data_IF_534175527680
#
_entry.id   IF_534175527680
#
_cell.length_a   1.000
_cell.length_b   1.000
_cell.length_c   1.000
_cell.angle_alpha   90.00
_cell.angle_beta   90.00
_cell.angle_gamma   90.00
#
_symmetry.space_group_name_H-M   'P 1'
#
loop_
_entity.id
_entity.type
_entity.pdbx_description
1 polymer ?
#
# COMPACT_ATOMS: atom_id res chain seq x y z
N UNK A 1 -58.04 -4.45 -4.29
CA UNK A 1 -56.79 -5.82 -3.77
C UNK A 1 -55.67 -4.63 -4.36
N UNK A 2 -55.48 -3.87 -4.11
CA UNK A 2 -53.93 -3.24 -4.77
C UNK A 2 -53.10 -2.03 -3.53
N UNK A 3 -53.18 -2.57 -2.60
CA UNK A 3 -52.43 -1.77 -1.56
C UNK A 3 -50.96 -2.80 -0.50
N UNK A 4 -51.44 -4.23 -1.39
CA UNK A 4 -49.94 -5.28 -1.21
C UNK A 4 -49.23 -4.78 -1.83
N UNK A 5 -48.92 -4.81 -2.60
CA UNK A 5 -48.12 -4.80 -4.20
C UNK A 5 -46.86 -3.95 -4.12
N UNK A 6 -47.26 -2.85 -3.17
CA UNK A 6 -45.93 -1.80 -2.97
C UNK A 6 -44.95 -2.00 -2.14
N UNK A 7 -45.08 -3.15 -0.48
CA UNK A 7 -44.26 -3.76 0.24
C UNK A 7 -43.29 -4.56 -0.16
N UNK A 8 -43.74 -5.21 -1.04
CA UNK A 8 -42.89 -6.86 -1.57
C UNK A 8 -41.79 -6.32 -2.34
N UNK A 9 -41.53 -5.00 -3.18
CA UNK A 9 -40.77 -4.30 -4.26
C UNK A 9 -39.52 -3.59 -3.25
N UNK A 10 -40.07 -3.39 -2.20
CA UNK A 10 -39.08 -2.94 -0.82
C UNK A 10 -38.28 -3.67 -0.38
N UNK A 11 -38.21 -4.87 -0.60
CA UNK A 11 -37.03 -6.10 0.01
C UNK A 11 -35.85 -6.91 -0.89
N UNK A 12 -36.52 -6.64 -2.48
CA UNK A 12 -36.02 -6.51 -3.38
C UNK A 12 -34.23 -6.13 -3.74
N UNK A 13 -34.03 -5.12 -2.77
CA UNK A 13 -33.36 -3.78 -3.63
C UNK A 13 -31.78 -3.59 -2.67
N UNK A 14 -31.42 -4.97 -2.17
CA UNK A 14 -30.38 -4.88 -1.34
C UNK A 14 -29.31 -6.37 -1.58
N UNK A 15 -29.37 -6.86 -2.70
CA UNK A 15 -27.85 -7.40 -3.12
C UNK A 15 -27.14 -6.61 -3.32
N UNK A 16 -26.28 -5.62 -2.59
CA UNK A 16 -25.46 -5.20 -2.78
C UNK A 16 -24.15 -6.23 -2.39
N UNK A 17 -23.82 -6.96 -3.61
CA UNK A 17 -22.52 -7.43 -3.40
C UNK A 17 -21.36 -6.35 -3.08
N UNK A 18 -20.88 -6.62 -2.54
CA UNK A 18 -19.95 -6.12 -1.82
C UNK A 18 -18.73 -6.91 -3.06
N UNK A 19 -18.20 -5.95 -3.34
CA UNK A 19 -17.27 -6.05 -4.50
C UNK A 19 -16.01 -6.51 -3.82
N UNK A 20 -15.76 -7.38 -4.16
CA UNK A 20 -14.44 -8.57 -3.68
C UNK A 20 -13.01 -8.44 -4.61
N UNK A 21 -12.13 -8.31 -4.06
CA UNK A 21 -10.66 -8.30 -5.35
C UNK A 21 -10.60 -9.35 -5.11
N UNK A 22 -9.99 -10.43 -6.38
CA UNK A 22 -8.83 -11.43 -6.27
C UNK A 22 -7.70 -11.22 -5.77
N UNK A 23 -6.62 -11.98 -5.30
CA UNK A 23 -5.19 -12.07 -5.26
C UNK A 23 -4.96 -13.65 -4.70
N UNK A 24 -3.71 -12.92 -3.46
CA UNK A 24 -3.19 -14.08 -2.68
C UNK A 24 -2.50 -13.62 -1.70
N UNK A 25 -2.24 -13.82 -0.75
CA UNK A 25 -1.42 -13.83 0.75
C UNK A 25 -0.19 -14.90 0.77
N UNK A 26 0.94 -14.74 1.30
CA UNK A 26 1.89 -15.54 1.66
C UNK A 26 1.85 -15.08 3.06
N UNK A 27 2.21 -16.77 3.91
CA UNK A 27 2.07 -16.94 5.09
C UNK A 27 3.78 -16.55 5.55
N UNK A 28 4.23 -16.72 6.51
CA UNK A 28 5.48 -16.43 7.20
C UNK A 28 6.42 -17.64 6.43
N UNK A 29 5.96 -19.00 6.70
CA UNK A 29 6.53 -20.40 5.99
C UNK A 29 6.35 -20.11 4.53
N UNK A 30 6.20 -19.55 3.96
CA UNK A 30 5.99 -19.33 2.68
C UNK A 30 5.02 -19.62 1.94
N UNK A 31 4.51 -20.24 2.33
CA UNK A 31 2.63 -21.01 2.11
C UNK A 31 2.06 -19.61 0.97
N UNK A 32 1.40 -19.66 -0.24
CA UNK A 32 0.82 -19.04 -1.06
C UNK A 32 -0.80 -19.89 -1.17
N UNK A 33 -1.62 -18.47 -0.77
CA UNK A 33 -2.96 -18.97 -0.06
C UNK A 33 -3.64 -17.90 -1.17
N UNK A 34 -4.23 -18.80 -2.49
CA UNK A 34 -5.28 -18.07 -3.28
C UNK A 34 -6.52 -17.51 -2.52
N UNK A 35 -6.71 -16.39 -2.46
CA UNK A 35 -8.07 -16.06 -2.33
C UNK A 35 -8.62 -14.42 -2.63
N UNK A 36 -10.23 -14.07 -2.10
CA UNK A 36 -10.35 -12.91 -2.09
C UNK A 36 -10.52 -12.10 -1.19
N UNK A 37 -10.61 -10.40 -1.54
CA UNK A 37 -10.17 -9.91 -0.14
C UNK A 37 -12.03 -9.22 0.25
N UNK A 38 -11.99 -9.10 1.49
CA UNK A 38 -12.90 -8.44 1.99
C UNK A 38 -12.87 -7.07 2.67
N UNK A 39 -12.48 -5.83 1.93
CA UNK A 39 -11.93 -4.76 2.17
C UNK A 39 -12.54 -3.91 1.49
N UNK A 40 -12.70 -2.59 2.74
CA UNK A 40 -13.72 -1.39 2.33
C UNK A 40 -13.42 -0.71 0.39
N UNK A 41 -14.52 -0.66 0.09
CA UNK A 41 -14.57 -0.27 -1.12
C UNK A 41 -14.72 1.18 -1.07
N UNK A 42 -14.88 2.19 -2.02
CA UNK A 42 -15.35 3.61 -2.28
C UNK A 42 -16.91 3.02 -2.72
N UNK A 43 -17.95 4.18 -2.13
CA UNK A 43 -19.57 3.86 -2.72
C UNK A 43 -19.43 3.99 -3.95
N UNK A 44 -18.88 5.00 -4.30
CA UNK A 44 -19.06 5.46 -5.89
C UNK A 44 -18.39 4.27 -7.53
N UNK A 45 -17.05 3.81 -6.65
CA UNK A 45 -16.76 2.88 -7.36
C UNK A 45 -15.84 1.97 -7.19
N UNK A 46 -16.74 0.24 -6.74
CA UNK A 46 -16.11 -0.56 -6.22
C UNK A 46 -15.17 -1.24 -7.14
N UNK A 47 -14.19 -0.80 -7.76
CA UNK A 47 -13.14 -1.13 -8.47
C UNK A 47 -11.87 -0.19 -7.60
N UNK A 48 -12.37 0.48 -6.69
CA UNK A 48 -11.41 1.50 -5.77
C UNK A 48 -11.56 0.75 -4.32
N UNK A 49 -10.82 0.10 -3.55
CA UNK A 49 -10.39 -0.03 -1.87
C UNK A 49 -9.96 1.00 -1.44
N UNK A 50 -10.34 1.48 -0.21
CA UNK A 50 -9.39 2.00 0.44
C UNK A 50 -8.44 1.26 1.33
N UNK A 51 -6.86 2.19 0.53
CA UNK A 51 -6.10 1.16 0.91
C UNK A 51 -5.75 0.81 2.59
N UNK A 52 -6.00 2.36 3.44
CA UNK A 52 -6.30 2.42 5.41
C UNK A 52 -6.85 1.07 5.59
N UNK A 53 -7.73 0.44 5.06
CA UNK A 53 -8.42 -0.50 5.66
C UNK A 53 -7.58 -1.90 5.74
N UNK A 54 -6.46 -1.97 4.91
CA UNK A 54 -5.33 -3.16 5.32
C UNK A 54 -4.16 -2.70 6.02
N UNK A 55 -4.02 -1.55 6.83
CA UNK A 55 -2.96 -1.15 7.06
C UNK A 55 -2.69 -2.06 8.65
N UNK A 56 -3.73 -2.48 9.41
CA UNK A 56 -3.28 -3.44 10.79
C UNK A 56 -3.97 -4.85 10.90
N UNK A 57 -4.72 -4.76 9.68
CA UNK A 57 -4.98 -6.66 8.94
C UNK A 57 -5.34 -6.73 8.07
N UNK A 58 -5.71 -7.35 7.35
CA UNK A 58 -6.40 -7.71 5.81
C UNK A 58 -7.49 -8.99 5.91
N UNK A 59 -8.72 -8.91 5.79
CA UNK A 59 -9.34 -10.15 6.17
C UNK A 59 -9.80 -10.37 4.48
N UNK A 60 -9.48 -11.89 4.29
CA UNK A 60 -9.72 -12.85 2.84
C UNK A 60 -10.99 -13.47 3.16
N UNK A 61 -11.67 -14.16 2.30
CA UNK A 61 -12.50 -15.17 2.22
C UNK A 61 -11.66 -16.62 0.89
N UNK A 62 -11.71 -16.87 1.93
CA UNK A 62 -10.96 -18.75 1.33
C UNK A 62 -11.97 -19.59 -0.06
N UNK A 63 -11.57 -20.30 -0.42
CA UNK A 63 -12.46 -20.95 -1.23
C UNK A 63 -13.28 -21.69 -0.98
N UNK A 64 -13.55 -21.77 0.55
CA UNK A 64 -14.63 -22.71 1.47
C UNK A 64 -15.56 -21.77 1.48
N UNK A 65 -15.39 -20.10 1.77
CA UNK A 65 -16.60 -19.23 1.79
C UNK A 65 -16.13 -18.70 2.80
N UNK A 66 -15.37 -18.96 3.98
CA UNK A 66 -14.35 -18.80 5.19
C UNK A 66 -13.93 -17.44 5.31
N UNK A 67 -14.21 -16.55 6.16
CA UNK A 67 -13.45 -15.35 6.43
C UNK A 67 -12.49 -15.82 7.23
N UNK A 68 -11.17 -14.80 6.86
CA UNK A 68 -10.00 -15.72 7.58
C UNK A 68 -9.41 -14.31 7.76
N UNK A 69 -8.87 -13.10 8.99
CA UNK A 69 -8.58 -12.25 9.08
C UNK A 69 -6.78 -12.33 9.50
N UNK A 70 -6.31 -12.11 9.21
CA UNK A 70 -4.34 -12.05 9.23
C UNK A 70 -4.34 -10.25 9.46
N UNK A 71 -3.10 -10.85 10.39
CA UNK A 71 -2.63 -9.29 10.75
C UNK A 71 -1.02 -9.40 10.93
N UNK A 72 -0.25 -8.39 10.46
CA UNK A 72 1.02 -8.58 10.09
C UNK A 72 2.15 -9.29 10.41
N UNK A 73 2.16 -10.02 11.58
CA UNK A 73 2.84 -10.41 12.23
C UNK A 73 2.32 -12.26 11.81
N UNK A 74 1.37 -12.00 10.81
CA UNK A 74 1.55 -13.56 10.49
C UNK A 74 1.16 -14.11 9.30
N UNK A 75 1.50 -12.42 8.15
CA UNK A 75 1.79 -12.85 6.69
C UNK A 75 3.32 -12.14 6.63
N UNK A 76 3.88 -12.89 5.54
CA UNK A 76 5.23 -11.76 5.12
C UNK A 76 4.45 -11.07 3.57
N UNK A 77 3.29 -10.81 3.16
CA UNK A 77 2.87 -10.64 2.00
C UNK A 77 1.29 -10.65 1.30
N UNK A 78 0.84 -9.98 1.08
CA UNK A 78 -0.03 -10.17 0.02
C UNK A 78 -0.44 -9.18 -1.36
N UNK A 79 -1.17 -9.67 -2.42
CA UNK A 79 -1.42 -9.02 -3.42
C UNK A 79 -2.90 -8.57 -3.59
N UNK A 80 -3.18 -7.77 -3.73
CA UNK A 80 -4.42 -7.64 -4.79
C UNK A 80 -4.51 -6.71 -5.64
N UNK A 81 -5.33 -7.74 -6.91
CA UNK A 81 -5.35 -7.87 -8.16
C UNK A 81 -6.44 -6.98 -8.50
N UNK A 82 -6.26 -6.17 -9.66
CA UNK A 82 -7.61 -5.37 -10.63
C UNK A 82 -8.38 -4.30 -9.87
N UNK A 83 -7.62 -4.07 -9.09
CA UNK A 83 -8.31 -2.66 -8.81
C UNK A 83 -7.92 -1.62 -9.97
N UNK A 84 -8.57 -0.55 -9.34
CA UNK A 84 -8.85 0.35 -10.45
C UNK A 84 -7.39 1.46 -10.77
N UNK A 85 -6.10 1.47 -10.05
CA UNK A 85 -4.79 1.56 -9.76
C UNK A 85 -4.27 0.67 -10.29
N UNK A 86 -4.65 -0.27 -10.71
CA UNK A 86 -4.01 -1.92 -11.04
C UNK A 86 -3.67 -2.64 -9.65
N UNK A 87 -2.58 -3.69 -9.66
CA UNK A 87 -2.53 -4.32 -8.60
C UNK A 87 -1.29 -3.95 -7.08
N UNK A 88 -2.16 -4.43 -5.96
CA UNK A 88 -1.33 -3.27 -4.82
C UNK A 88 -0.98 -5.01 -4.36
N UNK A 89 0.87 -4.73 -4.05
CA UNK A 89 0.90 -5.70 -3.50
C UNK A 89 1.68 -4.75 -2.04
N UNK A 90 1.32 -5.37 -0.64
CA UNK A 90 1.64 -5.32 0.82
C UNK A 90 2.75 -6.23 1.09
N UNK A 91 3.06 -5.87 2.04
CA UNK A 91 4.50 -6.35 3.01
C UNK A 91 4.00 -6.02 4.05
N UNK A 92 4.57 -7.31 5.09
CA UNK A 92 4.54 -6.81 6.88
C UNK A 92 6.57 -6.74 6.58
N UNK A 93 7.28 -5.48 7.33
CA UNK A 93 8.06 -5.42 7.58
C UNK A 93 9.28 -5.75 8.78
N UNK A 94 10.37 -6.52 8.61
CA UNK A 94 10.85 -6.43 10.16
C UNK A 94 10.85 -5.29 10.76
N UNK A 95 11.84 -4.99 9.98
CA UNK A 95 12.26 -3.29 10.93
C UNK A 95 11.18 -2.16 11.42
N UNK A 96 9.76 -2.38 10.67
CA UNK A 96 8.53 -1.45 12.10
C UNK A 96 8.01 -2.72 13.04
N UNK A 97 9.05 -4.58 13.21
CA UNK A 97 8.25 -5.13 13.99
C UNK A 97 7.23 -5.89 13.75
N UNK A 98 6.47 -5.98 12.43
CA UNK A 98 5.66 -6.23 11.93
C UNK A 98 4.37 -5.44 12.67
N UNK A 99 4.53 -4.34 12.46
CA UNK A 99 3.33 -3.46 13.51
C UNK A 99 2.14 -3.15 12.33
N UNK A 100 2.37 -3.05 10.46
CA UNK A 100 1.90 -2.75 9.46
C UNK A 100 2.17 -3.49 8.90
N UNK A 101 1.16 -3.32 7.66
CA UNK A 101 1.07 -3.86 6.55
C UNK A 101 1.66 -2.37 5.75
N UNK A 102 2.25 -2.47 4.29
CA UNK A 102 3.06 -1.71 3.55
C UNK A 102 3.10 -2.05 2.18
N UNK A 103 2.55 -1.00 1.50
CA UNK A 103 2.30 -1.24 -0.19
C UNK A 103 3.65 -1.41 -0.66
N UNK A 104 3.88 -1.85 -1.26
CA UNK A 104 5.41 -1.92 -2.28
C UNK A 104 5.38 -1.29 -3.42
N UNK A 105 5.88 0.16 -3.39
CA UNK A 105 6.33 1.02 -4.47
C UNK A 105 7.37 0.01 -5.14
N UNK A 106 8.95 0.55 -4.94
CA UNK A 106 9.72 0.13 -5.48
C UNK A 106 10.64 -0.65 -4.43
N UNK A 107 10.97 -1.89 -5.15
CA UNK A 107 12.07 -3.11 -4.51
C UNK A 107 13.10 -3.11 -4.75
N UNK A 108 14.52 -2.93 -4.23
CA UNK A 108 15.51 -2.76 -3.83
C UNK A 108 17.05 -2.67 -3.22
N UNK A 109 18.22 -2.32 -3.36
CA UNK A 109 18.92 -1.93 -2.57
C UNK A 109 18.19 -0.83 -1.73
N UNK A 110 17.59 0.09 -2.25
CA UNK A 110 16.49 0.89 -1.25
C UNK A 110 15.31 0.38 -2.20
N UNK A 111 14.51 0.21 -0.68
CA UNK A 111 13.25 -0.07 -0.81
C UNK A 111 12.26 0.76 -0.90
N UNK A 112 11.31 1.37 -1.34
CA UNK A 112 10.33 2.47 -1.40
C UNK A 112 9.22 1.72 -0.56
N UNK A 113 8.61 2.07 0.12
CA UNK A 113 6.74 1.59 0.69
C UNK A 113 6.39 2.87 0.90
N UNK A 114 4.45 2.86 0.52
CA UNK A 114 3.24 3.54 1.18
C UNK A 114 3.02 2.71 2.31
N UNK A 115 2.39 3.62 3.41
CA UNK A 115 1.22 3.13 4.63
C UNK A 115 0.74 4.29 4.46
N UNK A 116 -0.93 4.07 4.29
CA UNK A 116 -1.92 4.72 4.35
C UNK A 116 -2.53 4.83 5.87
N UNK A 117 -2.44 6.18 6.37
CA UNK A 117 -3.39 6.60 7.66
C UNK A 117 -4.57 7.29 7.70
N UNK A 118 -5.73 7.28 8.26
CA UNK A 118 -6.83 7.64 7.94
C UNK A 118 -6.90 9.07 8.06
N UNK A 119 -7.11 9.88 7.26
CA UNK A 119 -7.23 11.40 7.50
C UNK A 119 -8.73 11.93 8.92
N UNK A 120 -8.35 12.52 9.28
CA UNK A 120 -9.17 12.95 10.50
C UNK A 120 -10.26 13.64 9.87
N UNK A 121 -10.14 14.10 9.08
CA UNK A 121 -11.16 14.95 8.08
C UNK A 121 -12.27 14.40 7.48
N UNK A 122 -13.43 14.69 7.57
CA UNK A 122 -14.64 13.80 7.07
C UNK A 122 -14.53 14.16 5.68
N UNK A 123 -14.48 12.72 4.44
CA UNK A 123 -14.49 13.08 3.30
C UNK A 123 -13.22 13.38 2.68
N UNK A 124 -12.30 13.76 3.21
CA UNK A 124 -10.52 13.71 2.81
C UNK A 124 -10.08 12.42 2.76
N UNK A 125 -9.49 11.94 1.49
CA UNK A 125 -8.47 11.18 1.05
C UNK A 125 -7.36 10.12 2.23
N UNK A 126 -7.05 9.48 2.16
CA UNK A 126 -5.91 8.82 3.22
C UNK A 126 -5.33 9.48 3.24
N UNK A 127 -4.35 9.68 4.06
CA UNK A 127 -2.76 10.41 3.90
C UNK A 127 -1.85 9.61 3.80
N UNK A 128 -1.19 9.38 2.63
CA UNK A 128 0.06 8.66 2.26
C UNK A 128 1.56 8.97 2.70
N UNK A 129 2.11 8.23 3.79
CA UNK A 129 2.90 7.84 4.12
C UNK A 129 4.33 7.32 3.78
N UNK A 130 5.35 8.11 3.08
CA UNK A 130 6.33 7.34 2.40
C UNK A 130 7.12 6.74 3.19
N UNK A 131 7.96 5.70 3.28
CA UNK A 131 9.07 4.89 3.96
C UNK A 131 9.97 4.79 2.94
N UNK A 132 11.23 4.70 3.23
CA UNK A 132 12.55 4.06 2.54
C UNK A 132 13.51 3.42 3.41
N UNK A 133 13.00 1.85 3.06
CA UNK A 133 14.30 0.61 3.60
C UNK A 133 15.67 0.89 2.90
N UNK A 134 16.45 0.80 3.53
CA UNK A 134 18.06 0.30 3.67
C UNK A 134 18.64 -0.47 4.43
N UNK A 135 18.83 -1.44 4.13
CA UNK A 135 20.39 -2.20 5.01
C UNK A 135 19.19 -2.58 6.26
N UNK A 136 17.91 -2.55 5.98
CA UNK A 136 17.23 -3.30 7.10
C UNK A 136 16.79 -1.97 8.52
N UNK A 137 16.77 -1.11 7.49
CA UNK A 137 16.14 0.35 8.42
C UNK A 137 15.45 0.87 7.93
N UNK A 138 14.18 1.02 8.23
CA UNK A 138 12.68 1.08 7.80
C UNK A 138 13.09 3.15 8.62
N UNK A 139 12.96 4.07 7.43
CA UNK A 139 12.54 5.78 8.19
C UNK A 139 11.42 6.01 6.52
N UNK A 140 11.07 7.36 7.79
CA UNK A 140 10.41 7.88 7.04
C UNK A 140 10.66 9.61 7.18
N UNK A 141 10.42 10.54 6.59
CA UNK A 141 10.51 12.06 6.83
C UNK A 141 9.87 12.86 5.98
N UNK A 142 8.84 13.46 6.70
CA UNK A 142 7.94 14.36 6.12
C UNK A 142 7.57 15.93 6.25
N UNK A 143 8.54 16.32 6.55
CA UNK A 143 8.49 18.17 7.10
C UNK A 143 9.25 18.78 7.19
N UNK A 144 10.45 18.59 6.35
CA UNK A 144 11.24 20.15 5.68
C UNK A 144 11.86 19.82 3.86
N UNK A 145 11.69 20.67 3.02
CA UNK A 145 12.22 20.23 1.92
C UNK A 145 14.24 20.37 2.55
N UNK A 146 15.17 21.60 2.52
CA UNK A 146 16.30 21.43 3.40
C UNK A 146 16.70 20.12 3.74
N UNK A 147 16.10 19.70 5.04
CA UNK A 147 16.33 18.79 6.15
C UNK A 147 15.90 17.29 4.67
N UNK A 148 14.96 17.27 4.16
CA UNK A 148 14.69 16.04 3.14
C UNK A 148 15.60 15.73 1.90
N UNK A 149 16.37 16.52 1.31
CA UNK A 149 17.66 16.78 0.69
C UNK A 149 18.92 16.34 1.48
N UNK A 150 19.17 17.09 2.22
CA UNK A 150 20.46 16.36 2.97
C UNK A 150 20.51 14.97 3.51
N UNK A 151 18.94 14.45 3.89
CA UNK A 151 18.97 13.23 4.44
C UNK A 151 19.03 12.45 3.34
N UNK A 152 18.03 12.01 2.29
CA UNK A 152 17.84 11.57 1.36
C UNK A 152 19.15 11.49 0.78
N UNK A 153 20.21 12.62 0.69
CA UNK A 153 21.43 12.38 0.53
C UNK A 153 22.44 11.54 0.50
N UNK A 154 22.31 11.36 1.86
CA UNK A 154 23.26 10.47 2.90
C UNK A 154 22.23 9.16 2.52
N UNK A 155 21.11 8.94 1.94
CA UNK A 155 20.76 7.16 1.86
C UNK A 155 21.65 6.87 0.42
N UNK A 156 21.68 7.78 -0.06
CA UNK A 156 22.62 7.40 -1.99
C UNK A 156 24.52 7.95 -1.95
N UNK A 157 24.50 8.07 -0.74
CA UNK A 157 26.19 8.81 -0.54
C UNK A 157 27.12 7.66 -0.94
N UNK A 158 26.93 6.38 -1.14
CA UNK A 158 27.63 5.12 -1.85
C UNK A 158 27.59 5.45 -3.22
N UNK A 159 26.63 6.11 -3.75
CA UNK A 159 26.79 6.29 -5.54
C UNK A 159 26.80 8.07 -5.43
N UNK A 160 28.31 8.07 -5.91
CA UNK A 160 28.84 9.55 -5.76
C UNK A 160 27.90 10.71 -6.75
N UNK A 161 28.02 9.91 -8.06
CA UNK A 161 27.68 10.70 -9.88
C UNK A 161 25.95 10.72 -9.27
N UNK A 162 25.24 9.73 -8.63
CA UNK A 162 23.81 10.09 -8.29
C UNK A 162 23.27 11.29 -7.12
N UNK A 163 24.26 11.14 -5.97
CA UNK A 163 24.40 12.10 -5.07
C UNK A 163 24.94 13.27 -5.25
N UNK A 164 25.65 13.27 -6.55
CA UNK A 164 26.28 15.06 -6.68
C UNK A 164 25.13 15.70 -7.59
N UNK A 165 24.12 14.84 -8.27
CA UNK A 165 23.19 15.09 -9.35
C UNK A 165 21.66 15.33 -8.22
N UNK A 166 21.51 14.79 -7.15
CA UNK A 166 20.73 14.87 -6.20
C UNK A 166 21.85 15.81 -5.04
N UNK A 167 22.60 16.31 -5.12
CA UNK A 167 22.58 18.01 -3.96
C UNK A 167 22.29 18.92 -4.71
N UNK A 168 22.50 18.80 -6.53
CA UNK A 168 22.42 20.29 -7.03
C UNK A 168 20.52 20.10 -7.76
N UNK A 169 19.66 20.54 -6.86
CA UNK A 169 18.15 20.48 -7.11
C UNK A 169 18.06 21.64 -8.38
N UNK A 170 18.76 22.63 -8.74
CA UNK A 170 18.34 23.37 -10.10
C UNK A 170 18.75 22.78 -11.42
N UNK A 171 19.53 21.91 -11.69
CA UNK A 171 19.88 21.51 -12.97
C UNK A 171 19.61 20.03 -12.75
N UNK A 172 18.92 19.18 -11.95
CA UNK A 172 18.91 17.86 -12.27
C UNK A 172 17.52 17.67 -11.48
N UNK A 173 17.58 16.76 -9.87
CA UNK A 173 15.99 16.55 -9.52
C UNK A 173 15.61 17.21 -8.44
N UNK A 174 14.26 17.20 -8.67
CA UNK A 174 13.34 17.92 -7.54
C UNK A 174 12.82 16.90 -6.79
N UNK A 175 12.26 17.24 -5.73
CA UNK A 175 11.61 16.21 -4.38
C UNK A 175 10.12 15.48 -4.97
N UNK A 176 10.17 15.52 -5.90
CA UNK A 176 8.94 15.01 -6.82
C UNK A 176 9.27 13.69 -7.27
N UNK A 177 10.55 13.72 -7.32
CA UNK A 177 11.23 12.80 -8.38
C UNK A 177 12.09 12.06 -7.80
N UNK A 178 12.30 11.99 -6.46
CA UNK A 178 12.69 10.96 -5.51
C UNK A 178 12.53 9.19 -6.02
N UNK A 179 11.49 8.94 -6.02
CA UNK A 179 11.05 8.00 -7.14
C UNK A 179 12.02 7.37 -8.17
N UNK A 180 12.22 8.59 -9.18
CA UNK A 180 12.89 8.49 -10.00
C UNK A 180 14.50 7.98 -9.60
N UNK A 181 14.95 8.62 -8.60
CA UNK A 181 16.20 8.55 -8.29
C UNK A 181 16.46 7.29 -7.44
N UNK A 182 15.39 6.78 -6.67
CA UNK A 182 15.30 5.55 -6.29
C UNK A 182 15.64 4.70 -7.14
N UNK A 183 14.83 4.51 -8.27
CA UNK A 183 14.75 3.90 -9.66
C UNK A 183 16.26 3.41 -10.10
N UNK A 184 16.86 4.74 -10.47
CA UNK A 184 18.39 4.91 -10.86
C UNK A 184 18.98 4.10 -9.42
N UNK A 185 19.30 4.71 -8.33
CA UNK A 185 20.31 4.18 -7.59
C UNK A 185 19.85 2.70 -7.43
N UNK A 186 18.85 1.72 -7.46
CA UNK A 186 18.64 0.62 -7.77
C UNK A 186 18.97 0.05 -8.79
N UNK A 187 19.23 0.47 -9.56
CA UNK A 187 19.48 -0.28 -11.17
C UNK A 187 20.95 -0.23 -11.56
N UNK A 188 21.85 0.80 -10.68
CA UNK A 188 22.78 0.80 -10.60
C UNK A 188 23.84 -0.27 -9.23
N UNK A 189 22.63 -1.05 -8.49
CA UNK A 189 23.60 -1.98 -7.54
C UNK A 189 22.94 -3.61 -7.77
N UNK A 190 22.09 -3.52 -8.94
CA UNK A 190 21.45 -4.93 -9.04
C UNK A 190 22.43 -5.71 -9.58
#
# INVERSE_FOLDING_TARGET
MTKFLFIFLFFLSTILSAQKFDGYVISNENDTINCSFDVQTNLFDQTMFYPTSVLKSVKIITEKGEKVKYYPNQLKAFLIKNTKFGDYRFVSIDADKHKNFYQEVTIGKISLYRSYVNNMQPGAFPIEKTFYCKDNELSSKETNFFNFRNWFGKFIEDYPELHQKWMDSDNYYKKNQVADVVKLYNEHFK
#
